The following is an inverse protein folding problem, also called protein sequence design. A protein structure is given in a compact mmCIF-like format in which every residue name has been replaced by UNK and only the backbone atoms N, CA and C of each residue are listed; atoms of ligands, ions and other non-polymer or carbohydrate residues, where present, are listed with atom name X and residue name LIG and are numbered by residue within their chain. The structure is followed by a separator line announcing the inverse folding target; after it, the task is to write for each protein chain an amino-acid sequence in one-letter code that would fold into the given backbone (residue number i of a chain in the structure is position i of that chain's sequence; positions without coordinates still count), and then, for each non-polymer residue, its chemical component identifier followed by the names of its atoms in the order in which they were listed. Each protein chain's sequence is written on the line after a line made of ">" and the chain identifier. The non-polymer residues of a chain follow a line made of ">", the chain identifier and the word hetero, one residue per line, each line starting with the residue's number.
data_IF_891372094980
#
_entry.id   IF_891372094980
#
_cell.length_a   1.000
_cell.length_b   1.000
_cell.length_c   1.000
_cell.angle_alpha   90.00
_cell.angle_beta   90.00
_cell.angle_gamma   90.00
#
_symmetry.space_group_name_H-M   'P 1'
#
loop_
_entity.id
_entity.type
_entity.pdbx_description
1 polymer ?
#
# COMPACT_ATOMS: atom_id res chain seq x y z
N UNK A 1 3.11 22.22 -2.12
CA UNK A 1 2.40 21.86 -3.58
C UNK A 1 0.84 21.19 -2.29
N UNK A 2 -0.60 21.45 -2.78
CA UNK A 2 -1.55 21.33 -1.99
C UNK A 2 -1.41 19.74 -2.31
N UNK A 3 -1.81 18.66 -1.14
CA UNK A 3 -2.08 17.51 -1.22
C UNK A 3 -3.32 17.35 -1.90
N UNK A 4 -3.50 17.07 -3.18
CA UNK A 4 -4.75 16.63 -3.77
C UNK A 4 -4.80 15.38 -3.99
N UNK A 5 -6.08 14.99 -3.02
CA UNK A 5 -6.66 13.87 -2.42
C UNK A 5 -7.60 13.26 -4.28
N UNK A 6 -6.68 12.53 -4.83
CA UNK A 6 -7.23 11.72 -5.63
C UNK A 6 -9.04 10.98 -5.29
N UNK A 7 -9.95 11.03 -6.16
CA UNK A 7 -11.37 11.19 -5.53
C UNK A 7 -11.21 9.01 -6.36
N UNK A 8 -12.27 8.81 -5.17
CA UNK A 8 -11.75 7.26 -5.11
C UNK A 8 -13.25 6.69 -4.96
N UNK A 9 -14.30 7.41 -5.60
CA UNK A 9 -15.59 7.03 -5.74
C UNK A 9 -16.05 5.78 -6.92
N UNK A 10 -15.23 5.99 -8.20
CA UNK A 10 -15.11 5.10 -9.09
C UNK A 10 -14.18 3.95 -9.40
N UNK A 11 -14.69 2.66 -8.10
CA UNK A 11 -13.56 2.12 -7.72
C UNK A 11 -13.05 0.87 -9.30
N UNK A 12 -13.94 1.09 -10.26
CA UNK A 12 -13.80 0.44 -11.73
C UNK A 12 -13.02 1.25 -12.54
N UNK A 13 -12.90 2.76 -12.58
CA UNK A 13 -11.86 3.30 -13.26
C UNK A 13 -10.31 3.05 -12.33
N UNK A 14 -10.40 3.59 -10.97
CA UNK A 14 -9.25 3.21 -10.20
C UNK A 14 -8.97 2.07 -10.46
N UNK A 15 -9.34 1.18 -10.43
CA UNK A 15 -8.15 -0.43 -10.61
C UNK A 15 -7.94 -0.56 -12.21
N UNK A 16 -8.56 -0.17 -12.97
CA UNK A 16 -7.92 -0.01 -14.71
C UNK A 16 -6.98 0.69 -15.06
N UNK A 17 -7.05 2.05 -14.00
CA UNK A 17 -6.23 3.03 -14.40
C UNK A 17 -4.67 2.56 -13.44
N UNK A 18 -4.53 1.75 -11.93
CA UNK A 18 -3.63 1.42 -11.05
C UNK A 18 -2.99 -0.11 -12.30
N UNK A 19 -3.67 -0.72 -13.17
CA UNK A 19 -3.32 -1.90 -13.72
C UNK A 19 -2.78 -1.38 -14.54
N UNK A 20 -2.88 -0.44 -15.55
CA UNK A 20 -2.50 0.15 -16.73
C UNK A 20 -0.56 0.85 -16.10
N UNK A 21 -0.97 1.64 -14.94
CA UNK A 21 0.46 2.19 -14.38
C UNK A 21 1.10 0.99 -13.84
N UNK A 22 0.80 -0.04 -13.73
CA UNK A 22 1.71 -1.37 -12.90
C UNK A 22 2.05 -1.91 -14.33
N UNK A 23 1.55 -2.45 -15.36
CA UNK A 23 1.91 -3.16 -16.59
C UNK A 23 2.98 -1.80 -17.37
N UNK A 24 2.55 -0.11 -16.90
CA UNK A 24 3.64 0.44 -18.00
C UNK A 24 4.64 0.71 -17.41
N UNK A 25 4.89 0.13 -15.83
CA UNK A 25 6.20 -0.16 -15.05
C UNK A 25 7.36 -1.29 -15.13
N UNK A 26 6.62 -1.99 -16.54
CA UNK A 26 7.25 -3.43 -16.73
C UNK A 26 6.48 -4.32 -15.97
N UNK A 27 5.08 -4.68 -15.44
CA UNK A 27 4.74 -5.88 -14.28
C UNK A 27 3.77 -6.73 -15.43
N UNK A 28 4.11 -8.31 -15.24
CA UNK A 28 4.06 -8.92 -16.48
C UNK A 28 2.24 -9.19 -16.21
N UNK A 29 2.31 -9.60 -14.93
CA UNK A 29 1.27 -9.89 -14.20
C UNK A 29 0.75 -8.68 -13.02
N UNK A 30 -0.80 -8.34 -12.40
CA UNK A 30 -0.98 -6.97 -11.60
C UNK A 30 -2.29 -7.84 -10.83
N UNK A 31 -2.75 -7.75 -9.54
CA UNK A 31 -3.72 -8.06 -9.21
C UNK A 31 -4.05 -7.22 -8.07
N UNK A 32 -5.12 -6.80 -7.54
CA UNK A 32 -5.53 -6.32 -6.11
C UNK A 32 -6.28 -6.71 -5.13
N UNK A 33 -5.67 -7.06 -4.34
CA UNK A 33 -6.78 -7.83 -3.10
C UNK A 33 -6.83 -6.91 -1.64
N UNK A 34 -7.44 -7.78 -0.69
CA UNK A 34 -7.92 -6.62 0.74
C UNK A 34 -6.50 -7.07 1.11
N UNK A 35 -5.80 -6.03 1.95
CA UNK A 35 -4.89 -6.59 2.71
C UNK A 35 -5.28 -6.95 3.90
N UNK A 36 -4.73 -8.64 4.23
CA UNK A 36 -4.16 -9.53 5.42
C UNK A 36 -3.48 -9.20 6.56
N UNK A 37 -3.51 -8.94 7.35
CA UNK A 37 -2.75 -8.77 8.30
C UNK A 37 -1.88 -9.40 9.05
N UNK A 38 -1.93 -10.65 8.60
CA UNK A 38 -1.22 -12.04 8.91
C UNK A 38 0.22 -11.72 8.05
N UNK A 39 0.07 -10.95 7.21
CA UNK A 39 1.14 -10.69 6.24
C UNK A 39 1.89 -9.67 6.38
N UNK A 40 1.16 -8.68 7.16
CA UNK A 40 2.16 -7.29 7.73
C UNK A 40 3.25 -7.80 8.74
N UNK A 41 4.41 -7.21 8.13
CA UNK A 41 5.28 -7.43 8.93
C UNK A 41 5.54 -6.58 10.47
N UNK A 42 5.81 -7.22 12.01
CA UNK A 42 5.42 -6.65 12.82
C UNK A 42 6.42 -5.16 13.01
N UNK A 43 7.68 -5.03 12.38
CA UNK A 43 8.38 -3.97 12.25
C UNK A 43 9.28 -3.79 10.77
N UNK A 44 9.35 -2.35 10.59
CA UNK A 44 9.99 -2.79 9.52
C UNK A 44 11.39 -2.09 10.20
N UNK A 45 12.68 -2.64 9.25
CA UNK A 45 13.65 -2.02 9.04
C UNK A 45 14.26 -0.64 8.97
N UNK A 46 14.69 0.32 9.06
CA UNK A 46 15.33 1.82 8.33
C UNK A 46 16.40 1.63 7.92
N UNK A 47 16.88 1.35 6.46
CA UNK A 47 18.06 0.80 6.12
C UNK A 47 19.15 2.45 6.25
N UNK A 48 18.41 3.28 6.59
CA UNK A 48 19.12 5.08 6.50
C UNK A 48 19.75 5.46 8.02
N UNK A 49 18.94 4.80 9.33
CA UNK A 49 19.05 5.00 11.01
C UNK A 49 19.38 3.29 11.67
N UNK A 50 19.57 2.47 10.78
CA UNK A 50 19.45 1.24 11.41
C UNK A 50 19.19 0.85 12.10
N UNK A 51 17.78 1.46 12.72
CA UNK A 51 16.01 1.09 14.04
C UNK A 51 15.32 0.38 12.93
N UNK A 52 14.87 -0.56 14.06
CA UNK A 52 13.73 -1.52 13.79
C UNK A 52 12.61 -0.40 14.47
N UNK A 53 11.25 0.00 13.33
CA UNK A 53 10.77 1.16 13.52
C UNK A 53 9.28 0.24 13.54
N UNK A 54 8.33 1.09 14.63
CA UNK A 54 6.40 0.75 13.53
C UNK A 54 5.97 0.55 12.29
N UNK A 55 5.52 -0.28 12.15
CA UNK A 55 5.25 0.20 10.78
C UNK A 55 4.04 1.12 10.42
N UNK A 56 4.52 2.15 9.35
CA UNK A 56 4.00 3.29 8.71
C UNK A 56 2.45 3.04 8.09
N UNK A 57 1.41 1.78 8.76
CA UNK A 57 0.46 1.52 8.10
C UNK A 57 -0.73 2.11 9.42
N UNK A 58 -1.89 2.62 8.57
CA UNK A 58 -2.51 3.37 9.39
C UNK A 58 -3.04 1.77 10.27
N UNK A 59 -3.37 2.50 11.58
CA UNK A 59 -3.69 1.19 12.75
C UNK A 59 -4.28 0.25 12.54
N UNK A 60 -5.12 0.51 11.94
CA UNK A 60 -6.42 -0.48 11.76
C UNK A 60 -6.02 -1.34 10.97
N UNK A 61 -4.54 -1.45 10.13
CA UNK A 61 -3.74 -2.47 9.43
C UNK A 61 -2.26 -2.87 10.12
N UNK A 62 -2.40 -2.45 10.97
CA UNK A 62 -0.86 -2.81 11.92
C UNK A 62 -1.26 -4.31 12.28
N UNK A 63 -0.44 -5.16 12.55
CA UNK A 63 -0.26 -6.36 12.59
C UNK A 63 -0.80 -6.73 14.36
N UNK A 64 -1.73 -7.05 15.29
CA UNK A 64 -2.44 -7.29 16.12
C UNK A 64 -2.98 -5.81 17.11
N UNK A 65 -3.68 -4.92 15.84
CA UNK A 65 -4.50 -3.77 16.02
C UNK A 65 -5.78 -4.57 16.54
N UNK A 66 -5.92 -4.67 18.01
CA UNK A 66 -7.07 -4.98 18.63
C UNK A 66 -8.36 -3.89 19.09
#
# INVERSE_FOLDING_TARGET
>A
PKEEKLDISDRVKLTRDIKNAAIYFGADLVGICKLDRRWVYSHSFGLGDSEYNTQELPEEFQRGAS
#
